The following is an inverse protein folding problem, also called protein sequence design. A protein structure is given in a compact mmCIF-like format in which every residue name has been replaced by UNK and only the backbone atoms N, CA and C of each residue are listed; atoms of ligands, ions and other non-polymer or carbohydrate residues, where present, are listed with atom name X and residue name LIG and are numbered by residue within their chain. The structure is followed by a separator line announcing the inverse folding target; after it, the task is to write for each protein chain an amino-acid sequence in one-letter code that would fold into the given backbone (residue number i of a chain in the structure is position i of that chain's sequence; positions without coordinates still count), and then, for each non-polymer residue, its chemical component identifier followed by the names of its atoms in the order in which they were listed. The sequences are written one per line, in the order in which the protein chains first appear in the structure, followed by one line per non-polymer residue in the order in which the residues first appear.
data_IF_492782506557
#
_entry.id   IF_492782506557
#
_cell.length_a   1.000
_cell.length_b   1.000
_cell.length_c   1.000
_cell.angle_alpha   90.00
_cell.angle_beta   90.00
_cell.angle_gamma   90.00
#
_symmetry.space_group_name_H-M   'P 1'
#
loop_
_entity.id
_entity.type
_entity.pdbx_description
1 polymer ?
#
# COMPACT_ATOMS: atom_id res chain seq x y z
N UNK A 1 30.76 -48.93 19.37
CA UNK A 1 30.01 -48.22 18.23
C UNK A 1 28.74 -48.58 17.99
N UNK A 2 27.80 -48.19 18.15
CA UNK A 2 26.57 -47.97 17.18
C UNK A 2 26.74 -46.66 16.44
N UNK A 3 25.94 -46.36 15.41
CA UNK A 3 25.99 -45.58 14.80
C UNK A 3 24.59 -44.67 14.91
N UNK A 4 24.57 -43.53 14.44
CA UNK A 4 23.72 -42.09 14.97
C UNK A 4 22.79 -42.13 13.97
N UNK A 5 21.38 -41.67 14.62
CA UNK A 5 20.38 -41.07 13.80
C UNK A 5 20.51 -40.28 14.45
N UNK A 6 20.86 -38.98 14.35
CA UNK A 6 20.38 -37.40 14.41
C UNK A 6 19.51 -37.13 13.56
N UNK A 7 18.10 -37.23 14.13
CA UNK A 7 16.79 -36.33 13.25
C UNK A 7 17.86 -35.06 12.42
N UNK A 8 17.25 -34.98 10.99
CA UNK A 8 17.55 -33.33 10.66
C UNK A 8 17.10 -32.92 11.17
N UNK A 9 18.10 -31.40 11.80
CA UNK A 9 17.07 -30.18 12.27
C UNK A 9 16.85 -29.73 11.17
N UNK A 10 15.67 -29.64 11.19
CA UNK A 10 14.75 -28.29 10.61
C UNK A 10 15.13 -27.02 10.72
N UNK A 11 16.08 -26.56 9.68
CA UNK A 11 16.88 -25.69 9.20
C UNK A 11 16.08 -24.47 9.68
N UNK A 12 16.54 -23.74 10.62
CA UNK A 12 15.30 -22.24 10.78
C UNK A 12 15.10 -21.77 9.19
N UNK A 13 13.52 -21.75 9.24
CA UNK A 13 12.98 -21.05 7.77
C UNK A 13 13.97 -19.76 8.24
N UNK A 14 14.64 -18.90 7.04
CA UNK A 14 14.86 -17.48 7.38
C UNK A 14 13.84 -17.32 7.17
N UNK A 15 13.19 -16.62 8.33
CA UNK A 15 12.50 -15.10 8.17
C UNK A 15 13.21 -14.06 7.07
N UNK A 16 12.65 -14.58 6.02
CA UNK A 16 13.45 -12.95 5.08
C UNK A 16 13.42 -12.09 5.76
N UNK A 17 13.88 -11.27 5.64
CA UNK A 17 13.91 -9.29 6.26
C UNK A 17 12.76 -8.85 5.77
N UNK A 18 12.05 -8.57 6.45
CA UNK A 18 10.93 -7.97 6.12
C UNK A 18 11.68 -6.19 5.06
N UNK A 19 11.47 -6.18 3.95
CA UNK A 19 11.96 -5.32 2.73
C UNK A 19 10.84 -4.46 3.44
N UNK A 20 11.92 -2.26 3.27
CA UNK A 20 11.29 -1.41 3.38
C UNK A 20 9.89 -1.54 2.19
N UNK A 21 9.25 -0.79 2.86
CA UNK A 21 7.87 -0.78 2.01
C UNK A 21 7.71 1.28 2.01
N UNK A 22 7.54 1.19 0.16
CA UNK A 22 7.47 2.46 -0.35
C UNK A 22 5.74 2.46 -0.49
N UNK A 23 4.66 3.04 0.50
CA UNK A 23 3.46 3.28 0.06
C UNK A 23 3.15 4.32 -0.34
N UNK A 24 2.69 4.32 -1.74
CA UNK A 24 2.24 6.01 -2.42
C UNK A 24 0.66 5.98 -2.71
N UNK A 25 0.06 6.96 -2.01
CA UNK A 25 -1.65 7.25 -2.45
C UNK A 25 -1.90 8.10 -2.97
N UNK A 26 -2.44 7.86 -4.22
CA UNK A 26 -2.70 8.37 -5.59
C UNK A 26 -4.04 9.01 -5.62
N UNK A 27 -4.20 10.53 -5.97
CA UNK A 27 -6.01 11.22 -6.09
C UNK A 27 -6.15 10.43 -7.34
N UNK A 28 -7.43 9.82 -7.31
CA UNK A 28 -8.34 9.38 -8.65
C UNK A 28 -7.43 8.97 -9.62
N UNK A 29 -6.72 10.11 -11.13
CA UNK A 29 -6.10 9.49 -11.93
C UNK A 29 -5.36 10.15 -11.67
N UNK A 30 -4.20 10.77 -11.15
CA UNK A 30 -3.09 11.90 -10.88
C UNK A 30 -2.10 10.54 -11.37
N UNK A 31 -0.98 10.99 -12.30
CA UNK A 31 0.28 10.63 -11.94
C UNK A 31 1.54 10.44 -10.91
N UNK A 32 0.82 11.15 -10.03
CA UNK A 32 1.70 10.94 -8.68
C UNK A 32 1.26 11.31 -7.46
N UNK A 33 1.38 10.32 -6.23
CA UNK A 33 0.69 10.56 -5.08
C UNK A 33 1.69 11.14 -3.87
N UNK A 34 1.06 11.42 -2.74
CA UNK A 34 1.73 11.18 -1.43
C UNK A 34 2.69 9.71 -1.16
N UNK A 35 3.76 10.01 -1.07
CA UNK A 35 4.90 9.18 -1.00
C UNK A 35 5.35 8.74 0.86
N UNK A 36 5.15 7.55 1.14
CA UNK A 36 6.10 7.59 2.57
C UNK A 36 6.81 6.07 2.31
N UNK A 37 8.32 6.41 3.36
CA UNK A 37 8.85 5.08 3.56
C UNK A 37 8.77 4.91 4.94
N UNK A 38 8.37 3.09 5.13
CA UNK A 38 8.10 2.86 6.38
C UNK A 38 9.46 1.78 6.16
N UNK A 39 10.04 1.80 7.97
CA UNK A 39 11.05 0.88 8.10
C UNK A 39 10.47 -0.64 7.81
N UNK A 40 11.76 -1.47 7.29
CA UNK A 40 11.49 -2.89 8.10
C UNK A 40 10.78 -3.12 8.77
N UNK A 41 10.03 -3.98 8.92
CA UNK A 41 9.14 -4.95 10.22
C UNK A 41 8.49 -4.20 10.85
N UNK A 42 7.89 -2.59 10.30
CA UNK A 42 7.54 -1.33 10.93
C UNK A 42 5.69 -1.25 10.83
N UNK A 43 5.73 -2.22 9.54
CA UNK A 43 4.37 -2.18 8.93
C UNK A 43 3.88 -3.76 9.29
N UNK A 44 4.32 -4.72 9.97
CA UNK A 44 3.82 -5.65 10.09
C UNK A 44 2.73 -5.70 11.10
N UNK A 45 1.70 -6.94 10.73
CA UNK A 45 0.37 -6.54 11.62
C UNK A 45 -0.92 -6.05 11.31
N UNK A 46 -0.22 -4.96 10.59
CA UNK A 46 -1.04 -3.80 9.91
C UNK A 46 -1.80 -3.99 8.38
N UNK A 47 -3.35 -3.64 8.22
CA UNK A 47 -3.94 -3.86 7.07
C UNK A 47 -3.15 -2.49 6.03
N UNK A 48 -2.93 -2.30 5.11
CA UNK A 48 -2.73 -1.93 4.17
C UNK A 48 -3.74 -0.41 4.22
N UNK A 49 -5.34 -0.48 4.64
CA UNK A 49 -5.91 0.60 5.18
C UNK A 49 -5.27 1.45 6.61
N UNK A 50 -4.93 0.61 7.17
CA UNK A 50 -4.14 1.46 8.79
C UNK A 50 -2.94 1.80 8.18
N UNK A 51 -2.07 1.01 7.22
CA UNK A 51 -1.13 2.29 6.85
C UNK A 51 -1.71 3.36 6.05
N UNK A 52 -2.52 3.39 5.14
CA UNK A 52 -2.98 4.69 4.78
C UNK A 52 -3.24 5.71 5.66
N UNK A 53 -4.36 5.32 6.56
CA UNK A 53 -5.06 5.80 7.72
C UNK A 53 -3.63 6.66 8.61
N UNK A 54 -3.13 6.00 8.44
CA UNK A 54 -1.43 6.34 9.08
C UNK A 54 -1.17 7.62 8.53
N UNK A 55 -0.59 7.32 7.35
CA UNK A 55 -0.06 8.44 6.76
C UNK A 55 -0.79 9.89 6.03
N UNK A 56 -1.99 9.45 6.36
CA UNK A 56 -2.95 10.37 6.05
C UNK A 56 -3.28 11.23 6.83
N UNK A 57 -2.90 10.95 8.49
CA UNK A 57 -3.12 11.38 9.87
C UNK A 57 -1.99 11.81 9.94
N UNK A 58 -0.82 12.08 9.62
CA UNK A 58 0.80 12.73 9.52
C UNK A 58 0.63 14.50 9.56
N UNK A 59 1.48 15.36 10.51
CA UNK A 59 1.17 16.70 10.46
C UNK A 59 2.53 17.29 9.72
N UNK A 60 3.25 16.45 9.42
CA UNK A 60 4.61 16.50 8.92
C UNK A 60 4.80 16.88 7.28
N UNK A 61 3.86 17.45 6.68
CA UNK A 61 3.79 17.63 5.42
C UNK A 61 4.29 18.85 4.78
N UNK A 62 5.15 18.91 4.02
CA UNK A 62 5.70 19.84 3.05
C UNK A 62 4.25 20.19 2.13
N UNK A 63 4.77 21.62 1.66
CA UNK A 63 3.51 22.54 1.08
C UNK A 63 3.61 21.68 -0.11
N UNK A 64 4.23 21.03 -0.96
CA UNK A 64 3.51 19.88 -2.03
C UNK A 64 2.61 18.86 -1.75
N UNK A 65 3.20 18.26 -0.80
CA UNK A 65 2.47 17.13 0.09
C UNK A 65 1.40 17.43 0.70
N UNK A 66 0.97 18.70 1.29
CA UNK A 66 -0.42 19.28 1.45
C UNK A 66 -1.20 19.49 0.19
N UNK A 67 -0.92 20.15 -0.87
CA UNK A 67 -1.57 20.06 -2.25
C UNK A 67 -2.08 18.39 -2.35
N UNK A 68 -1.43 17.42 -2.53
CA UNK A 68 -1.61 16.18 -2.49
C UNK A 68 -2.30 15.68 -1.61
N UNK A 69 -2.25 15.82 -0.38
CA UNK A 69 -3.38 15.53 0.59
C UNK A 69 -4.62 15.95 0.57
N UNK A 70 -4.75 16.95 -0.24
CA UNK A 70 -5.81 17.86 -0.06
C UNK A 70 -6.96 17.37 -1.40
N UNK A 71 -5.74 16.85 -2.44
CA UNK A 71 -6.35 16.07 -3.70
C UNK A 71 -7.00 15.21 -3.33
N UNK A 72 -6.14 13.98 -2.14
CA UNK A 72 -6.65 12.77 -1.57
C UNK A 72 -7.85 13.09 -0.77
N UNK A 73 -7.93 13.82 -0.52
CA UNK A 73 -9.16 14.08 0.79
C UNK A 73 -10.40 14.67 0.02
N UNK A 74 -10.37 15.33 -0.86
CA UNK A 74 -11.05 15.29 -1.89
C UNK A 74 -11.41 14.58 -2.53
N UNK A 75 -10.75 13.65 -2.78
CA UNK A 75 -11.46 11.87 -3.45
C UNK A 75 -11.69 11.07 -2.57
N UNK A 76 -11.70 11.14 -1.58
CA UNK A 76 -11.85 10.44 -0.14
C UNK A 76 -13.54 10.60 0.57
N UNK A 77 -14.25 12.36 0.17
CA UNK A 77 -15.00 12.78 0.63
C UNK A 77 -16.47 11.83 -1.17
N UNK A 78 -16.86 11.14 -0.24
CA UNK A 78 -17.56 10.09 -0.84
C UNK A 78 -17.22 9.07 -1.54
N UNK A 79 -15.72 8.97 -1.36
CA UNK A 79 -15.03 7.87 -1.99
C UNK A 79 -14.26 7.02 -0.80
N UNK A 80 -13.55 6.17 -1.66
CA UNK A 80 -12.67 5.32 -1.26
C UNK A 80 -11.16 5.04 -1.89
N UNK A 81 -10.40 4.27 -0.43
CA UNK A 81 -8.98 3.77 -1.09
C UNK A 81 -9.25 2.15 -1.48
N UNK A 82 -8.58 1.96 -2.83
CA UNK A 82 -8.29 1.13 -3.55
C UNK A 82 -7.25 0.40 -3.65
N UNK A 83 -6.62 -0.71 -3.85
CA UNK A 83 -5.41 -1.05 -4.68
C UNK A 83 -5.38 -2.45 -5.34
N UNK A 84 -4.95 -2.39 -6.30
CA UNK A 84 -5.32 -2.85 -7.83
C UNK A 84 -7.04 -3.50 -8.14
N UNK A 85 -7.58 -2.63 -7.82
CA UNK A 85 -9.23 -2.80 -8.05
C UNK A 85 -9.67 -3.28 -6.98
N UNK A 86 -8.99 -3.78 -6.04
CA UNK A 86 -9.62 -4.31 -4.20
C UNK A 86 -9.56 -3.46 -3.27
N UNK A 87 -10.72 -3.80 -2.06
CA UNK A 87 -10.26 -2.87 -0.63
C UNK A 87 -9.07 -3.39 -0.10
N UNK A 88 -8.74 -2.71 0.56
CA UNK A 88 -7.13 -2.37 1.11
C UNK A 88 -6.97 -2.55 2.86
N UNK A 89 -8.10 -4.25 2.48
CA UNK A 89 -8.20 -4.47 4.20
C UNK A 89 -7.08 -6.14 4.66
N UNK A 90 -6.26 -6.07 3.80
CA UNK A 90 -5.80 -7.20 3.67
C UNK A 90 -3.96 -6.09 3.91
N UNK A 91 -2.90 -7.41 4.54
CA UNK A 91 -1.57 -6.79 4.32
C UNK A 91 -0.94 -6.31 3.28
N UNK A 92 -0.55 -5.37 3.49
CA UNK A 92 0.61 -4.98 2.35
C UNK A 92 1.17 -5.67 1.43
N UNK A 93 2.15 -6.80 1.89
CA UNK A 93 2.60 -7.94 1.09
C UNK A 93 1.41 -8.45 0.21
N UNK A 94 0.32 -8.85 0.17
CA UNK A 94 -0.65 -9.00 -0.53
C UNK A 94 -0.57 -8.05 -2.09
N UNK A 95 -0.33 -6.84 -1.78
CA UNK A 95 -0.34 -5.92 -2.53
C UNK A 95 0.48 -5.42 -3.92
N UNK A 96 1.80 -5.19 -3.02
CA UNK A 96 2.98 -4.87 -3.30
C UNK A 96 4.02 -5.69 -4.10
N UNK A 97 4.80 -4.84 -5.11
CA UNK A 97 5.06 -5.31 -6.11
C UNK A 97 6.88 -5.41 -5.33
N UNK A 98 7.79 -6.45 -5.81
CA UNK A 98 9.37 -6.75 -5.16
C UNK A 98 9.40 -5.35 -6.79
N UNK A 99 10.92 -4.12 -5.50
CA UNK A 99 11.54 -3.34 -6.78
C UNK A 99 12.94 -3.07 -6.23
N UNK A 100 14.14 -2.50 -6.98
CA UNK A 100 14.67 -2.53 -6.89
C UNK A 100 15.32 -1.08 -7.16
N UNK A 101 15.88 -0.07 -5.85
CA UNK A 101 16.99 1.42 -6.70
C UNK A 101 17.89 0.61 -7.43
N UNK A 102 18.25 2.24 -7.81
CA UNK A 102 19.46 2.57 -8.57
C UNK A 102 20.75 1.74 -8.16
N UNK A 103 20.25 1.46 -6.88
CA UNK A 103 22.07 1.12 -6.35
C UNK A 103 21.70 -0.09 -5.74
N UNK A 104 20.51 -1.44 -6.04
CA UNK A 104 20.53 -2.91 -5.73
C UNK A 104 19.66 -2.98 -4.71
N UNK A 105 19.10 -1.85 -3.87
CA UNK A 105 18.18 -2.38 -2.93
C UNK A 105 16.89 -2.48 -3.23
N UNK A 106 16.45 -3.59 -2.70
CA UNK A 106 15.35 -4.17 -2.87
C UNK A 106 14.15 -2.87 -1.50
N UNK A 107 13.09 -3.00 -2.02
CA UNK A 107 12.04 -2.27 -1.43
C UNK A 107 10.32 -3.20 -1.93
N UNK A 108 9.28 -2.93 -0.99
CA UNK A 108 7.86 -3.20 -1.26
C UNK A 108 7.35 -2.00 -1.96
N UNK A 109 6.88 -1.99 -3.05
CA UNK A 109 6.15 -0.84 -3.79
C UNK A 109 4.51 -1.08 -3.30
N UNK A 110 3.89 -0.03 -2.79
CA UNK A 110 2.18 -0.32 -2.97
C UNK A 110 1.50 1.12 -3.29
N UNK A 111 1.30 0.51 -4.42
CA UNK A 111 0.34 2.07 -5.01
C UNK A 111 -1.30 2.17 -4.73
N UNK A 112 -1.65 3.02 -3.51
CA UNK A 112 -3.12 2.60 -3.32
C UNK A 112 -3.72 3.99 -4.37
N UNK A 113 -4.76 3.87 -4.69
CA UNK A 113 -5.56 4.87 -5.20
C UNK A 113 -6.92 5.45 -4.28
N UNK A 114 -7.31 6.65 -4.33
CA UNK A 114 -8.09 7.34 -3.98
C UNK A 114 -9.13 7.40 -4.36
N UNK A 115 -9.95 7.16 -4.96
CA UNK A 115 -11.79 6.78 -5.77
C UNK A 115 -12.27 7.36 -5.34
N UNK A 116 -12.52 8.94 -6.28
CA UNK A 116 -14.43 8.79 -5.57
C UNK A 116 -15.29 8.30 -6.63
N UNK A 117 -16.62 7.18 -6.82
CA UNK A 117 -17.31 6.94 -7.72
C UNK A 117 -17.57 8.12 -8.63
N UNK A 118 -17.55 7.70 -10.00
CA UNK A 118 -17.75 8.46 -10.91
C UNK A 118 -19.62 9.03 -10.86
N UNK A 119 -19.96 10.06 -10.95
CA UNK A 119 -21.20 10.69 -10.68
C UNK A 119 -21.69 9.92 -12.34
N UNK A 120 -21.70 9.28 -12.90
CA UNK A 120 -21.89 8.55 -13.97
C UNK A 120 -22.85 7.93 -14.97
N UNK A 121 -24.50 7.98 -15.00
CA UNK A 121 -25.31 7.51 -15.99
C UNK A 121 -26.58 7.92 -15.44
N UNK A 122 -27.14 9.07 -16.28
CA UNK A 122 -28.32 9.01 -16.44
C UNK A 122 -28.99 7.39 -16.38
N UNK A 123 -30.01 7.16 -15.67
CA UNK A 123 -31.14 6.00 -16.09
C UNK A 123 -31.52 5.98 -17.19
N UNK A 124 -31.18 5.39 -18.22
CA UNK A 124 -31.86 5.38 -19.60
C UNK A 124 -33.19 5.49 -19.39
N UNK A 125 -34.04 6.30 -19.22
CA UNK A 125 -35.73 6.32 -19.21
C UNK A 125 -36.02 6.44 -20.28
N UNK A 126 -36.12 4.56 -21.11
CA UNK A 126 -36.47 4.58 -21.97
C UNK A 126 -37.97 4.67 -22.23
N UNK A 127 -38.42 5.78 -22.85
CA UNK A 127 -39.50 6.09 -23.11
C UNK A 127 -39.52 7.25 -24.77
N UNK A 128 -39.64 6.47 -25.63
CA UNK A 128 -40.01 6.55 -26.96
C UNK A 128 -39.24 6.41 -28.41
#
# INVERSE_FOLDING_TARGET
MPDIQTKPEEKPEKREKPLPLVLEIIPGQAGEGLVVVMEPGSYEGSTLKELCDQTLKRSDFSIEERQVLEDIQRQLDGGKLLCQGRDTNEPPHNFGTVEETAAGEAYLYVPVRAIKPQEGGLPWSGDL
#
